data_IF_450298082582
#
_entry.id   IF_450298082582
#
_cell.length_a   1.000
_cell.length_b   1.000
_cell.length_c   1.000
_cell.angle_alpha   90.00
_cell.angle_beta   90.00
_cell.angle_gamma   90.00
#
_symmetry.space_group_name_H-M   'P 1'
#
loop_
_entity.id
_entity.type
_entity.pdbx_description
1 polymer ?
#
# COMPACT_ATOMS: atom_id res chain seq x y z
N UNK A 1 -27.02 11.75 -9.87
CA UNK A 1 -25.86 10.50 -9.48
C UNK A 1 -24.27 10.21 -10.14
N UNK A 2 -23.68 11.04 -8.81
CA UNK A 2 -21.82 10.85 -8.98
C UNK A 2 -21.57 9.93 -9.98
N UNK A 3 -21.70 8.94 -10.27
CA UNK A 3 -20.65 7.83 -10.92
C UNK A 3 -21.77 6.75 -11.12
N UNK A 4 -21.94 7.19 -12.63
CA UNK A 4 -22.53 6.63 -14.00
C UNK A 4 -21.54 5.23 -14.24
N UNK A 5 -20.50 5.21 -14.19
CA UNK A 5 -19.38 3.79 -14.63
C UNK A 5 -18.42 3.66 -13.44
N UNK A 6 -18.14 2.32 -13.47
CA UNK A 6 -17.39 1.58 -12.81
C UNK A 6 -16.21 1.95 -13.09
N UNK A 7 -16.19 2.64 -14.48
CA UNK A 7 -14.43 2.47 -14.51
C UNK A 7 -13.89 4.28 -14.16
N UNK A 8 -15.09 5.11 -14.52
CA UNK A 8 -14.74 6.46 -13.75
C UNK A 8 -14.41 6.47 -12.08
N UNK A 9 -15.39 5.89 -11.65
CA UNK A 9 -14.98 5.54 -10.35
C UNK A 9 -13.71 5.14 -9.90
N UNK A 10 -13.21 4.62 -10.24
CA UNK A 10 -12.43 3.51 -10.55
C UNK A 10 -10.66 4.45 -10.82
N UNK A 11 -10.58 4.98 -11.79
CA UNK A 11 -9.99 6.04 -12.20
C UNK A 11 -10.03 7.37 -11.08
N UNK A 12 -11.03 7.87 -10.57
CA UNK A 12 -10.91 8.80 -9.66
C UNK A 12 -9.85 8.11 -8.00
N UNK A 13 -11.01 7.00 -7.57
CA UNK A 13 -10.38 6.70 -6.51
C UNK A 13 -9.00 6.41 -6.97
N UNK A 14 -8.23 5.75 -7.74
CA UNK A 14 -6.81 5.42 -8.28
C UNK A 14 -6.10 7.16 -8.06
N UNK A 15 -6.75 8.01 -8.81
CA UNK A 15 -6.35 9.46 -8.97
C UNK A 15 -6.04 9.67 -7.52
N UNK A 16 -7.02 9.45 -6.32
CA UNK A 16 -6.74 10.07 -4.74
C UNK A 16 -5.60 9.48 -4.44
N UNK A 17 -5.93 7.89 -4.59
CA UNK A 17 -4.61 7.21 -4.00
C UNK A 17 -3.22 7.53 -3.76
N UNK A 18 -3.40 7.93 -5.64
CA UNK A 18 -1.61 8.41 -6.30
C UNK A 18 -2.05 9.90 -5.54
N UNK A 19 -2.36 10.98 -5.57
CA UNK A 19 -1.84 12.23 -4.81
C UNK A 19 -1.84 11.94 -3.81
N UNK A 20 -2.66 11.06 -2.67
CA UNK A 20 -2.57 10.92 -2.07
C UNK A 20 -1.23 10.43 -0.87
N UNK A 21 -0.40 9.20 -2.42
CA UNK A 21 0.87 9.02 -1.78
C UNK A 21 1.98 9.88 -2.12
N UNK A 22 1.41 10.19 -2.77
CA UNK A 22 2.62 11.38 -3.06
C UNK A 22 2.93 12.41 -2.56
N UNK A 23 1.47 13.18 -1.88
CA UNK A 23 1.90 14.53 -1.05
C UNK A 23 2.56 13.52 0.23
N UNK A 24 2.69 12.24 0.57
CA UNK A 24 3.09 11.69 2.27
C UNK A 24 4.31 11.40 1.80
N UNK A 25 5.06 10.74 0.70
CA UNK A 25 6.57 10.34 0.35
C UNK A 25 6.86 10.68 -1.05
N UNK A 26 6.51 11.45 -1.90
CA UNK A 26 6.80 12.00 -3.23
C UNK A 26 6.80 10.95 -4.55
N UNK A 27 6.12 9.93 -3.98
CA UNK A 27 6.19 8.41 -5.12
C UNK A 27 4.35 8.06 -5.10
N UNK A 28 3.90 8.09 -6.52
CA UNK A 28 2.88 6.92 -6.32
C UNK A 28 2.77 5.97 -6.00
N UNK A 29 1.16 5.13 -5.63
CA UNK A 29 1.29 3.87 -4.93
C UNK A 29 2.03 3.05 -6.10
N UNK A 30 2.29 3.11 -6.90
CA UNK A 30 3.07 1.90 -8.29
C UNK A 30 4.41 2.36 -7.64
N UNK A 31 4.49 3.76 -7.71
CA UNK A 31 6.29 3.71 -7.72
C UNK A 31 6.76 3.80 -6.48
N UNK A 32 5.94 3.68 -5.00
CA UNK A 32 6.48 3.14 -4.23
C UNK A 32 6.83 1.16 -4.18
N UNK A 33 5.49 0.94 -4.41
CA UNK A 33 5.74 -0.89 -4.90
C UNK A 33 7.53 -0.90 -5.67
N UNK A 34 7.65 -0.54 -7.31
CA UNK A 34 8.83 -0.51 -7.58
C UNK A 34 9.96 -0.18 -7.03
N UNK A 35 10.03 0.98 -6.32
CA UNK A 35 11.16 1.49 -5.24
C UNK A 35 11.36 0.37 -4.28
N UNK A 36 10.69 -0.12 -3.91
CA UNK A 36 11.09 -0.86 -2.63
C UNK A 36 11.07 -2.12 -2.34
N UNK A 37 10.16 -2.78 -3.34
CA UNK A 37 10.10 -4.34 -3.61
C UNK A 37 11.25 -4.70 -4.13
N UNK A 38 12.35 -5.84 -3.08
CA UNK A 38 13.52 -6.41 -3.41
C UNK A 38 13.40 -7.27 -2.94
N UNK A 39 13.87 -8.88 -3.47
CA UNK A 39 14.08 -10.09 -2.86
C UNK A 39 15.03 -10.18 -2.23
N UNK A 40 16.38 -9.18 -2.25
CA UNK A 40 17.49 -8.99 -1.60
C UNK A 40 17.46 -8.24 -0.45
N UNK A 41 16.12 -7.98 0.19
CA UNK A 41 15.67 -7.12 1.59
C UNK A 41 14.95 -8.25 2.42
N UNK A 42 14.89 -7.73 3.84
CA UNK A 42 14.54 -8.80 4.52
C UNK A 42 12.87 -8.38 4.27
N UNK A 43 12.09 -9.46 4.03
CA UNK A 43 10.63 -9.50 3.96
C UNK A 43 10.65 -8.59 2.67
N UNK A 44 11.89 -8.56 1.88
CA UNK A 44 11.54 -7.99 0.64
C UNK A 44 10.99 -6.65 0.32
N UNK A 45 11.45 -6.18 1.60
CA UNK A 45 10.82 -4.70 1.72
C UNK A 45 9.69 -4.21 2.50
N UNK A 46 8.73 -5.36 2.60
CA UNK A 46 7.60 -5.25 3.40
C UNK A 46 7.47 -4.37 4.62
N UNK A 47 6.75 -3.89 5.16
CA UNK A 47 6.95 -3.43 6.38
C UNK A 47 5.64 -4.16 7.54
N UNK A 48 4.70 -4.64 6.46
CA UNK A 48 3.70 -5.53 7.10
C UNK A 48 3.19 -6.35 5.68
N UNK A 49 2.12 -7.53 5.91
CA UNK A 49 1.40 -8.09 5.25
C UNK A 49 0.64 -8.69 6.33
N UNK A 50 -0.58 -9.54 5.74
CA UNK A 50 -1.24 -10.24 6.02
C UNK A 50 -0.96 -11.05 7.57
N UNK A 51 -0.22 -11.82 6.85
CA UNK A 51 0.13 -12.41 8.19
C UNK A 51 1.12 -12.29 9.24
N UNK A 52 1.75 -11.42 8.86
CA UNK A 52 2.83 -10.25 9.82
C UNK A 52 2.33 -10.13 11.22
N UNK A 53 3.31 -10.49 12.08
CA UNK A 53 4.95 -10.53 11.88
C UNK A 53 5.58 -11.82 11.89
N UNK A 54 4.83 -12.81 11.99
CA UNK A 54 5.92 -14.42 12.23
C UNK A 54 5.36 -15.15 11.21
N UNK A 55 4.31 -15.14 10.54
CA UNK A 55 3.93 -15.75 9.28
C UNK A 55 4.17 -15.40 7.80
N UNK A 56 4.21 -16.22 6.86
CA UNK A 56 4.71 -16.21 5.99
C UNK A 56 3.97 -15.00 4.89
N UNK A 57 5.10 -13.92 3.83
CA UNK A 57 4.33 -13.01 3.03
C UNK A 57 3.61 -14.23 1.97
N UNK A 58 2.61 -13.51 1.60
CA UNK A 58 2.17 -14.51 0.22
C UNK A 58 1.66 -13.32 -0.94
N UNK A 59 1.59 -13.86 -2.00
CA UNK A 59 1.75 -13.27 -3.67
C UNK A 59 0.80 -11.93 -3.41
N UNK A 60 -0.68 -11.80 -2.85
CA UNK A 60 -1.42 -10.45 -2.99
C UNK A 60 -0.85 -9.65 -1.86
N UNK A 61 0.26 -9.94 -0.87
CA UNK A 61 0.83 -9.09 0.21
C UNK A 61 1.40 -7.94 -0.80
N UNK A 62 2.26 -8.25 -1.82
CA UNK A 62 2.97 -7.70 -2.52
C UNK A 62 2.87 -6.50 -3.55
N UNK A 63 1.87 -6.52 -4.05
CA UNK A 63 0.84 -5.53 -4.74
C UNK A 63 0.53 -4.44 -4.07
N UNK A 64 0.29 -4.40 -2.64
CA UNK A 64 -0.16 -3.51 -2.02
C UNK A 64 0.27 -2.69 -1.26
N UNK A 65 0.75 -1.13 -2.22
CA UNK A 65 1.89 0.15 -1.63
C UNK A 65 1.95 0.10 -0.09
N UNK A 66 0.81 0.08 0.88
CA UNK A 66 0.87 0.35 2.24
C UNK A 66 1.51 -0.23 2.65
N UNK A 67 1.61 -1.95 2.09
CA UNK A 67 2.35 -2.81 2.84
C UNK A 67 4.25 -2.36 2.96
N UNK A 68 4.78 -1.00 2.13
CA UNK A 68 5.83 -1.13 2.15
C UNK A 68 6.30 0.56 2.96
N UNK A 69 5.00 1.12 3.70
CA UNK A 69 5.05 2.10 4.16
C UNK A 69 5.72 1.99 5.70
N UNK A 70 6.96 2.95 5.91
CA UNK A 70 6.88 2.54 7.28
C UNK A 70 5.77 3.41 8.13
N UNK A 71 6.10 3.21 9.68
CA UNK A 71 5.15 3.46 10.58
C UNK A 71 4.32 4.61 10.43
N UNK A 72 5.43 5.91 10.39
CA UNK A 72 5.22 7.63 10.06
C UNK A 72 4.21 7.52 9.18
N UNK A 73 4.84 7.26 7.81
CA UNK A 73 4.39 7.19 6.72
C UNK A 73 2.87 6.74 6.42
N UNK A 74 2.62 5.77 6.97
CA UNK A 74 1.16 5.12 7.43
C UNK A 74 0.30 6.25 8.00
N UNK A 75 0.82 6.38 9.24
CA UNK A 75 0.27 7.47 10.47
C UNK A 75 -0.23 8.53 9.34
N UNK A 76 1.12 9.19 8.66
CA UNK A 76 0.33 10.44 7.55
C UNK A 76 -0.51 9.92 6.38
N UNK A 77 -0.37 8.91 5.71
CA UNK A 77 -1.55 8.54 4.88
C UNK A 77 -2.22 8.39 5.27
N UNK A 78 -2.82 8.27 6.79
CA UNK A 78 -4.04 7.61 7.48
C UNK A 78 -4.95 9.11 7.83
N UNK A 79 -3.78 9.88 8.28
CA UNK A 79 -4.21 11.10 8.74
C UNK A 79 -5.05 12.30 7.56
N UNK A 80 -4.18 12.27 6.61
CA UNK A 80 -4.34 13.06 5.25
C UNK A 80 -5.92 12.42 4.79
N UNK A 81 -5.69 11.17 4.18
CA UNK A 81 -6.98 10.34 3.59
C UNK A 81 -8.27 10.87 4.57
N UNK A 82 -7.93 10.65 6.10
CA UNK A 82 -9.24 10.66 6.84
C UNK A 82 -9.83 12.07 6.80
N UNK A 83 -8.76 13.18 6.96
CA UNK A 83 -9.55 14.55 6.69
C UNK A 83 -10.05 15.30 5.47
N UNK A 84 -9.55 14.59 4.66
CA UNK A 84 -10.73 14.65 2.83
C UNK A 84 -11.75 13.63 3.06
N UNK A 85 -11.49 12.33 3.41
CA UNK A 85 -12.96 12.06 4.41
C UNK A 85 -14.06 12.73 4.60
N UNK A 86 -13.51 13.26 5.65
CA UNK A 86 -14.60 14.40 6.94
C UNK A 86 -14.95 15.25 5.62
N UNK A 87 -14.47 16.15 4.94
CA UNK A 87 -14.73 17.18 4.17
C UNK A 87 -15.47 16.57 3.33
N UNK A 88 -15.30 15.46 2.30
CA UNK A 88 -16.59 14.84 1.97
C UNK A 88 -17.77 14.54 2.57
N UNK A 89 -17.73 13.74 3.29
CA UNK A 89 -18.88 13.69 4.36
C UNK A 89 -19.52 14.99 4.72
N UNK A 90 -18.82 15.54 5.09
CA UNK A 90 -19.62 17.41 5.22
C UNK A 90 -20.15 17.83 4.34
N UNK A 91 -19.30 18.01 3.42
CA UNK A 91 -20.13 18.26 1.65
C UNK A 91 -21.52 17.52 1.48
N UNK A 92 -21.25 16.03 1.36
CA UNK A 92 -22.41 15.22 1.55
C UNK A 92 -23.67 15.76 2.37
N UNK A 93 -23.77 16.08 3.51
CA UNK A 93 -24.45 16.57 4.51
C UNK A 93 -25.06 18.17 4.21
N UNK A 94 -24.62 18.86 3.67
CA UNK A 94 -24.93 20.17 2.97
C UNK A 94 -25.79 19.58 2.14
N UNK A 95 -25.64 18.83 1.34
CA UNK A 95 -26.23 18.49 0.15
C UNK A 95 -25.73 19.76 -1.21
N UNK A 96 -24.23 19.67 -1.18
CA UNK A 96 -23.83 20.33 -1.93
C UNK A 96 -23.36 19.42 -3.57
N UNK A 97 -24.47 19.58 -4.39
CA UNK A 97 -23.72 19.09 -5.86
C UNK A 97 -22.10 19.41 -5.96
N UNK A 98 -21.79 18.24 -6.66
CA UNK A 98 -20.38 18.02 -6.99
C UNK A 98 -20.06 16.97 -8.03
N UNK A 99 -19.35 17.28 -9.06
CA UNK A 99 -19.09 16.54 -10.15
C UNK A 99 -17.79 15.97 -10.01
N UNK A 100 -17.37 15.14 -10.77
CA UNK A 100 -16.23 14.87 -10.26
C UNK A 100 -15.00 15.72 -10.44
N UNK A 101 -14.86 16.40 -11.92
CA UNK A 101 -14.35 17.56 -11.66
C UNK A 101 -13.93 18.19 -10.19
N UNK A 102 -15.44 19.16 -10.08
CA UNK A 102 -15.21 19.71 -8.86
C UNK A 102 -14.50 18.68 -7.83
N UNK A 103 -14.89 17.44 -7.61
CA UNK A 103 -13.53 16.81 -6.58
C UNK A 103 -12.66 16.57 -6.69
N UNK A 104 -12.04 16.38 -7.86
CA UNK A 104 -10.62 16.57 -8.45
C UNK A 104 -10.03 18.22 -8.16
N UNK A 105 -10.66 18.90 -8.05
CA UNK A 105 -10.93 20.76 -7.82
C UNK A 105 -10.03 20.52 -6.65
N UNK A 106 -11.06 20.24 -5.89
CA UNK A 106 -11.27 20.41 -4.04
C UNK A 106 -10.30 19.33 -3.96
N UNK A 107 -9.92 18.29 -4.30
CA UNK A 107 -8.76 17.29 -3.92
C UNK A 107 -7.45 18.18 -3.81
N UNK A 108 -6.98 19.14 -4.94
CA UNK A 108 -6.05 19.79 -5.38
C UNK A 108 -5.56 21.36 -4.10
N UNK A 109 -6.74 21.64 -3.91
CA UNK A 109 -6.89 22.63 -3.21
C UNK A 109 -6.36 22.56 -1.68
N UNK A 110 -7.50 21.26 -1.40
CA UNK A 110 -7.11 20.34 -0.02
C UNK A 110 -5.45 20.10 0.10
N UNK A 111 -5.38 19.90 -0.54
CA UNK A 111 -3.56 19.46 -0.61
C UNK A 111 -2.68 20.54 -0.89
N UNK A 112 -3.28 21.58 -1.21
CA UNK A 112 -2.23 22.81 -1.24
C UNK A 112 -2.17 23.65 0.10
N UNK A 113 -3.74 23.23 0.73
CA UNK A 113 -3.66 24.40 1.77
C UNK A 113 -3.29 23.73 2.87
N UNK A 114 -3.15 22.51 3.01
CA UNK A 114 -2.14 21.13 3.79
C UNK A 114 -0.49 21.28 3.09
N UNK A 115 0.17 22.57 2.79
CA UNK A 115 1.85 22.71 2.77
C UNK A 115 1.78 21.25 1.83
N UNK A 116 0.93 20.35 1.09
CA UNK A 116 2.24 19.67 0.34
C UNK A 116 1.95 19.40 -1.08
N UNK A 117 2.88 19.04 -1.79
CA UNK A 117 2.90 18.48 -3.08
C UNK A 117 2.17 17.72 -3.37
N UNK A 118 1.09 18.39 -4.91
CA UNK A 118 0.27 17.92 -5.65
C UNK A 118 0.98 17.40 -6.95
N UNK A 119 0.20 16.03 -7.05
CA UNK A 119 0.80 15.10 -8.15
C UNK A 119 0.46 15.69 -9.23
N UNK A 120 1.25 16.03 -10.61
CA UNK A 120 0.22 16.57 -11.47
C UNK A 120 0.07 15.70 -12.99
N UNK A 121 0.47 14.69 -12.87
CA UNK A 121 0.52 13.43 -13.79
C UNK A 121 -0.08 11.84 -13.43
N UNK A 122 -0.15 11.04 -13.52
CA UNK A 122 -0.30 9.87 -13.49
C UNK A 122 1.13 8.96 -12.87
N UNK A 123 2.20 9.81 -12.59
CA UNK A 123 3.29 9.14 -11.99
C UNK A 123 3.84 8.48 -13.16
N UNK A 124 5.41 7.74 -13.14
CA UNK A 124 6.12 7.52 -14.34
C UNK A 124 5.93 6.07 -14.53
N UNK A 125 4.90 5.05 -13.33
CA UNK A 125 4.84 3.82 -13.12
C UNK A 125 3.63 3.44 -13.39
N UNK A 126 2.93 2.17 -14.23
CA UNK A 126 1.61 2.00 -14.03
C UNK A 126 1.25 0.73 -13.04
N UNK A 127 0.43 0.76 -12.67
CA UNK A 127 -0.40 -0.01 -11.51
C UNK A 127 0.40 -1.66 -11.94
N UNK A 128 -0.09 -1.83 -13.09
CA UNK A 128 0.29 -3.46 -13.90
C UNK A 128 1.40 -3.51 -13.76
N UNK A 129 2.58 -2.90 -14.51
CA UNK A 129 3.74 -3.00 -14.09
C UNK A 129 4.31 -2.83 -13.15
N UNK A 130 4.17 -2.01 -11.94
CA UNK A 130 4.46 -2.26 -10.57
C UNK A 130 4.14 -3.79 -9.95
N UNK A 131 2.74 -4.45 -10.56
CA UNK A 131 2.18 -5.87 -10.14
C UNK A 131 3.04 -6.93 -10.74
N UNK A 132 3.29 -6.68 -11.93
CA UNK A 132 4.44 -7.61 -12.31
C UNK A 132 5.51 -7.70 -11.55
N UNK A 133 6.57 -6.59 -11.29
CA UNK A 133 7.18 -6.18 -11.08
C UNK A 133 7.73 -7.06 -9.87
N UNK A 134 6.48 -6.66 -8.57
CA UNK A 134 6.40 -7.16 -7.42
C UNK A 134 6.16 -8.30 -7.28
N UNK A 135 5.55 -8.73 -8.21
CA UNK A 135 5.36 -10.93 -8.24
C UNK A 135 6.44 -11.68 -8.69
N UNK A 136 6.86 -10.73 -9.72
CA UNK A 136 8.24 -11.38 -9.75
C UNK A 136 9.74 -11.07 -9.36
N UNK A 137 9.41 -10.38 -8.24
CA UNK A 137 10.17 -10.47 -6.91
C UNK A 137 9.83 -11.15 -5.72
N UNK A 138 8.71 -11.57 -5.65
CA UNK A 138 8.22 -12.47 -4.66
C UNK A 138 8.50 -14.04 -5.46
N UNK A 139 8.28 -14.60 -6.31
CA UNK A 139 8.52 -15.76 -6.63
C UNK A 139 10.35 -15.32 -6.62
N UNK A 140 11.08 -14.61 -6.06
CA UNK A 140 12.66 -15.29 -6.17
C UNK A 140 12.57 -14.97 -4.43
N UNK A 141 12.10 -14.47 -3.59
CA UNK A 141 11.96 -14.35 -2.28
C UNK A 141 11.24 -15.67 -1.76
N UNK A 142 10.39 -16.29 -2.51
CA UNK A 142 9.28 -17.13 -2.05
C UNK A 142 10.27 -18.43 -1.56
N UNK A 143 11.61 -18.61 -2.74
CA UNK A 143 12.12 -19.81 -2.05
C UNK A 143 13.42 -19.61 -0.67
N UNK A 144 13.73 -18.43 -1.06
CA UNK A 144 14.40 -17.95 0.52
C UNK A 144 13.21 -17.63 1.76
N UNK A 145 12.16 -17.18 1.58
CA UNK A 145 11.86 -17.35 2.47
C UNK A 145 11.29 -19.03 3.15
N UNK A 146 10.93 -19.44 2.52
CA UNK A 146 10.14 -20.66 2.14
C UNK A 146 11.51 -22.17 3.11
N UNK A 147 13.06 -21.11 2.96
CA UNK A 147 13.97 -21.91 3.44
C UNK A 147 14.19 -21.26 5.30
N UNK A 148 13.74 -20.11 5.38
CA UNK A 148 14.21 -19.33 6.24
C UNK A 148 12.88 -19.42 7.32
N UNK A 149 11.91 -20.26 7.12
CA UNK A 149 10.44 -19.85 7.76
C UNK A 149 10.48 -21.54 8.26
N UNK A 150 9.79 -21.12 9.49
CA UNK A 150 10.44 -22.74 10.85
C UNK A 150 9.12 -22.31 11.40
N UNK A 151 7.71 -23.17 10.83
CA UNK A 151 6.35 -23.02 11.42
C UNK A 151 6.68 -23.39 13.08
N UNK A 152 5.30 -23.04 13.68
CA UNK A 152 5.20 -23.72 15.30
C UNK A 152 5.35 -25.23 15.50
N UNK A 153 4.67 -26.06 14.29
CA UNK A 153 4.77 -27.71 14.48
C UNK A 153 6.33 -27.95 14.15
N UNK A 154 7.13 -27.44 13.23
CA UNK A 154 8.46 -27.58 13.02
C UNK A 154 9.85 -27.88 14.42
N UNK A 155 9.26 -25.88 14.91
CA UNK A 155 9.90 -25.67 16.31
C UNK A 155 9.93 -26.59 17.31
N UNK A 156 8.09 -27.58 17.37
CA UNK A 156 8.36 -28.29 18.35
C UNK A 156 9.06 -29.20 18.01
N UNK A 157 9.39 -30.18 16.76
CA UNK A 157 10.12 -30.93 16.54
C UNK A 157 11.66 -30.84 16.90
N UNK A 158 11.63 -29.56 16.64
CA UNK A 158 13.11 -29.53 16.66
C UNK A 158 13.82 -29.27 18.20
N UNK A 159 12.62 -28.79 19.06
CA UNK A 159 13.10 -28.80 20.66
C UNK A 159 12.68 -29.97 21.06
N UNK A 160 11.45 -31.57 20.78
CA UNK A 160 12.12 -32.47 21.30
C UNK A 160 13.23 -33.41 21.04
N UNK A 161 13.61 -33.38 19.78
CA UNK A 161 14.90 -33.52 19.16
C UNK A 161 15.83 -33.66 20.25
N UNK A 162 16.08 -32.42 20.54
CA UNK A 162 17.52 -31.42 21.26
C UNK A 162 16.77 -31.82 22.77
N UNK A 163 15.83 -32.21 23.34
CA UNK A 163 15.48 -32.91 24.56
C UNK A 163 16.01 -34.32 24.60
N UNK A 164 15.62 -35.38 23.52
CA UNK A 164 16.21 -36.30 23.39
C UNK A 164 17.18 -36.44 23.49
N UNK A 165 17.83 -36.00 22.69
CA UNK A 165 19.56 -36.19 22.71
C UNK A 165 20.22 -35.38 23.77
N UNK A 166 19.64 -34.46 25.02
CA UNK A 166 20.40 -34.11 26.33
C UNK A 166 20.33 -35.67 27.23
N UNK A 167 19.04 -36.67 26.84
CA UNK A 167 18.99 -37.85 27.68
C UNK A 167 19.32 -38.89 27.13
#
# INVERSE_FOLDING_TARGET
MLFRSSQMTREFYATVQNKMHYAVHGNTAAEVIVARADHNKEHMGLKSWKNAPDGKIVKTDVSIAKNYLGKEELAELNEIVTMYLDYATRQARRHIPMTMEDWKTKLDAFLRFNDVEVLQDKGKVTAAIAKEFAESEFEKYRVIQDSLYESDFDKLMNDMEKNDAIH
#
